data_IF_466351697605
#
_entry.id   IF_466351697605
#
_cell.length_a   1.000
_cell.length_b   1.000
_cell.length_c   1.000
_cell.angle_alpha   90.00
_cell.angle_beta   90.00
_cell.angle_gamma   90.00
#
_symmetry.space_group_name_H-M   'P 1'
#
loop_
_entity.id
_entity.type
_entity.pdbx_description
1 polymer ?
#
# COMPACT_ATOMS: atom_id res chain seq x y z
N UNK A 1 0.23 -0.99 -9.29
CA UNK A 1 -0.16 -2.63 -8.56
C UNK A 1 -0.47 -2.88 -6.89
N UNK A 2 -0.95 -1.37 -6.47
CA UNK A 2 -1.38 -1.86 -5.04
C UNK A 2 -2.07 -0.77 -4.31
N UNK A 3 -2.53 -0.84 -3.13
CA UNK A 3 -3.52 0.02 -2.74
C UNK A 3 -5.01 -0.57 -2.88
N UNK A 4 -5.95 -0.06 -2.60
CA UNK A 4 -7.77 -0.01 -3.30
C UNK A 4 -8.16 -1.23 -2.25
N UNK A 5 -8.85 -2.08 -2.48
CA UNK A 5 -9.05 -3.60 -2.04
C UNK A 5 -8.05 -4.38 -1.76
N UNK A 6 -6.67 -4.06 -2.59
CA UNK A 6 -5.91 -5.06 -2.75
C UNK A 6 -5.21 -5.56 -1.33
N UNK A 7 -5.51 -4.42 -0.32
CA UNK A 7 -4.59 -4.25 1.41
C UNK A 7 -5.44 -5.26 1.84
N UNK A 8 -6.82 -4.59 1.55
CA UNK A 8 -7.29 -5.49 3.40
C UNK A 8 -7.67 -7.64 2.64
N UNK A 9 -7.69 -7.13 0.93
CA UNK A 9 -7.67 -8.77 0.89
C UNK A 9 -6.67 -9.68 0.82
N UNK A 10 -5.87 -8.75 0.75
CA UNK A 10 -4.56 -9.58 1.17
C UNK A 10 -4.24 -10.43 2.27
N UNK A 11 -4.25 -9.60 3.43
CA UNK A 11 -4.58 -10.00 4.51
C UNK A 11 -5.84 -10.99 4.83
N UNK A 12 -7.33 -10.40 4.68
CA UNK A 12 -8.16 -10.90 4.82
C UNK A 12 -8.54 -12.53 4.17
N UNK A 13 -8.20 -12.66 3.36
CA UNK A 13 -9.03 -13.86 2.06
C UNK A 13 -7.69 -14.59 1.62
N UNK A 14 -6.17 -13.63 1.39
CA UNK A 14 -5.34 -14.83 1.11
C UNK A 14 -4.34 -14.97 1.84
N UNK A 15 -4.16 -14.90 3.19
CA UNK A 15 -3.54 -14.87 4.11
C UNK A 15 -2.25 -14.48 3.86
N UNK A 16 -1.78 -13.45 3.27
CA UNK A 16 -0.37 -12.77 3.01
C UNK A 16 -0.27 -11.50 3.47
N UNK A 17 0.82 -11.13 3.39
CA UNK A 17 2.08 -9.44 3.58
C UNK A 17 1.44 -8.94 2.48
N UNK A 18 0.28 -8.10 2.15
CA UNK A 18 0.87 -7.15 0.86
C UNK A 18 1.91 -6.04 1.18
N UNK A 19 2.46 -6.13 2.18
CA UNK A 19 3.89 -5.08 1.80
C UNK A 19 5.00 -6.22 1.53
N UNK A 20 5.02 -7.45 2.18
CA UNK A 20 5.93 -8.54 1.41
C UNK A 20 5.85 -8.47 -0.44
N UNK A 21 4.38 -8.62 -0.71
CA UNK A 21 4.09 -8.16 -1.91
C UNK A 21 4.28 -7.29 -2.52
N UNK A 22 4.42 -6.06 -2.11
CA UNK A 22 4.76 -4.49 -2.61
C UNK A 22 6.46 -4.83 -2.63
N UNK A 23 7.24 -5.49 -1.84
CA UNK A 23 9.13 -5.42 -1.89
C UNK A 23 9.28 -6.41 -3.07
N UNK A 24 8.67 -7.54 -3.55
CA UNK A 24 8.59 -8.62 -3.76
C UNK A 24 8.46 -7.68 -5.38
N UNK A 25 7.41 -6.86 -5.87
CA UNK A 25 7.27 -6.14 -6.95
C UNK A 25 8.33 -5.36 -7.33
N UNK A 26 8.57 -4.59 -6.00
CA UNK A 26 9.69 -3.26 -5.97
C UNK A 26 11.37 -4.18 -6.75
N UNK A 27 11.63 -5.52 -6.28
CA UNK A 27 12.39 -6.40 -6.73
C UNK A 27 12.89 -6.84 -7.84
N UNK A 28 11.23 -7.09 -8.67
CA UNK A 28 11.57 -7.80 -9.62
C UNK A 28 11.25 -7.02 -10.59
N UNK A 29 10.90 -5.71 -10.77
CA UNK A 29 10.31 -4.67 -12.08
C UNK A 29 11.03 -3.60 -11.06
N UNK A 30 12.43 -3.20 -10.94
CA UNK A 30 12.97 -2.07 -10.33
C UNK A 30 12.92 -1.20 -11.59
N UNK A 31 12.99 -0.84 -12.33
CA UNK A 31 13.01 -0.09 -14.22
C UNK A 31 11.13 0.54 -13.78
N UNK A 32 10.41 0.04 -13.30
CA UNK A 32 8.95 0.80 -13.69
C UNK A 32 8.32 1.17 -11.94
N UNK A 33 7.56 2.52 -12.53
CA UNK A 33 6.97 2.95 -11.28
C UNK A 33 5.64 1.75 -10.81
N UNK A 34 6.00 2.09 -9.66
CA UNK A 34 4.43 1.79 -8.71
C UNK A 34 4.02 2.32 -8.41
N UNK A 35 2.68 2.74 -9.24
CA UNK A 35 1.35 3.21 -8.64
C UNK A 35 0.32 2.52 -7.57
N UNK A 36 -0.17 3.05 -6.57
CA UNK A 36 -1.39 3.02 -5.72
C UNK A 36 -2.57 3.59 -6.19
N UNK A 37 -3.34 3.06 -5.72
CA UNK A 37 -4.77 3.80 -5.60
C UNK A 37 -4.84 4.19 -3.68
N UNK A 38 -4.58 5.49 -3.41
CA UNK A 38 -5.00 6.03 -2.49
C UNK A 38 -6.11 6.64 -2.12
N UNK A 39 -6.84 6.72 -1.44
CA UNK A 39 -7.90 6.99 -0.36
C UNK A 39 -7.22 8.58 0.83
N UNK A 40 -7.81 9.99 0.11
CA UNK A 40 -7.27 10.66 0.71
C UNK A 40 -7.68 10.77 2.70
N UNK A 41 -9.01 10.41 2.61
CA UNK A 41 -8.51 10.73 4.78
C UNK A 41 -8.49 9.18 4.94
N UNK A 42 -8.49 8.21 4.21
CA UNK A 42 -8.85 6.70 5.14
C UNK A 42 -7.28 6.07 4.34
N UNK A 43 -6.75 6.34 3.79
CA UNK A 43 -5.42 6.03 3.06
C UNK A 43 -6.44 5.00 2.01
N UNK A 44 -6.25 3.44 3.01
CA UNK A 44 -6.58 2.02 2.59
C UNK A 44 -7.82 1.31 2.97
N UNK A 45 -7.96 2.19 3.92
CA UNK A 45 -9.24 1.54 4.97
C UNK A 45 -10.49 2.25 4.50
N UNK A 46 -11.27 1.67 5.90
CA UNK A 46 -13.01 2.56 5.58
C UNK A 46 -13.33 3.49 6.26
N UNK A 47 -12.23 3.90 7.33
CA UNK A 47 -12.84 4.63 8.03
C UNK A 47 -12.12 6.09 7.76
N UNK A 48 -12.47 7.38 8.07
CA UNK A 48 -11.43 8.60 8.13
C UNK A 48 -10.20 8.16 9.73
N UNK A 49 -8.72 8.06 9.15
CA UNK A 49 -7.73 8.61 10.21
C UNK A 49 -7.59 9.98 10.22
N UNK A 50 -7.18 10.00 11.71
CA UNK A 50 -6.33 11.18 11.98
C UNK A 50 -5.03 11.61 10.84
N UNK A 51 -4.94 12.93 10.57
CA UNK A 51 -3.96 13.24 9.74
C UNK A 51 -1.93 12.46 9.73
N UNK A 52 -2.10 12.53 11.22
CA UNK A 52 -0.90 11.39 11.47
C UNK A 52 -0.50 10.12 11.29
N UNK A 53 -1.79 9.60 11.08
CA UNK A 53 -2.20 8.13 10.55
C UNK A 53 -1.68 8.15 9.03
N UNK A 54 -2.23 8.71 8.47
CA UNK A 54 -2.79 9.30 6.79
C UNK A 54 -0.79 9.13 6.29
N UNK A 55 -0.15 9.96 6.90
CA UNK A 55 1.07 10.47 6.94
C UNK A 55 2.46 9.65 6.71
N UNK A 56 1.65 8.56 8.60
CA UNK A 56 3.04 7.41 8.55
C UNK A 56 2.29 6.50 7.65
N UNK A 57 1.18 6.59 7.33
CA UNK A 57 1.27 5.41 5.67
C UNK A 57 1.68 5.50 4.43
N UNK A 58 1.27 6.69 3.99
CA UNK A 58 2.20 7.51 2.64
C UNK A 58 4.01 7.32 3.13
N UNK A 59 4.71 7.50 3.91
CA UNK A 59 5.86 7.15 4.41
C UNK A 59 6.31 5.67 4.60
N UNK A 60 5.75 5.13 4.94
CA UNK A 60 5.71 3.65 4.77
C UNK A 60 5.53 2.65 3.24
N UNK A 61 4.64 3.10 2.73
CA UNK A 61 4.56 3.19 1.32
C UNK A 61 5.40 3.21 0.69
N UNK A 62 5.95 5.08 0.53
CA UNK A 62 7.15 5.61 -0.10
C UNK A 62 8.39 4.26 -0.42
N UNK A 63 8.93 4.05 1.24
CA UNK A 63 9.61 3.39 1.57
C UNK A 63 9.63 2.04 1.00
N UNK A 64 8.71 1.17 1.01
CA UNK A 64 8.30 0.32 0.32
C UNK A 64 8.54 -0.22 -1.25
N UNK A 65 8.73 1.17 -1.43
CA UNK A 65 8.77 1.17 -3.50
C UNK A 65 7.64 1.63 -4.11
N UNK A 66 6.96 2.37 -3.56
CA UNK A 66 5.59 3.34 -3.80
C UNK A 66 6.04 4.31 -4.57
N UNK A 67 6.00 4.64 -6.08
CA UNK A 67 6.11 5.72 -6.38
C UNK A 67 5.24 7.29 -6.91
#
# INVERSE_FOLDING_TARGET
CWGGATFDVSYRFLHEDPWERLRMFRREVPNTLLQMLLRGANAVGYTSYPDNVVRQFIQRAAANGID
#
